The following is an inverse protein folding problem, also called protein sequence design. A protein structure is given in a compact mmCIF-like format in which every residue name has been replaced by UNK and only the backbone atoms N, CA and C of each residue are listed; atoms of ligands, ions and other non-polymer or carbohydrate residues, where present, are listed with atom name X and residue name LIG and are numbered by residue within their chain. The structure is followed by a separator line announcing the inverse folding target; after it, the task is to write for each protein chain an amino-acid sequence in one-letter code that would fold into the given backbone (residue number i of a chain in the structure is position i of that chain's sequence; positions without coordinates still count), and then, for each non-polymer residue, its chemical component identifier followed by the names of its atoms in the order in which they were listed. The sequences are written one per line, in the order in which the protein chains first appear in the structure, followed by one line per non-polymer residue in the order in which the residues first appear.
data_IF_648898059591
#
_entry.id   IF_648898059591
#
_cell.length_a   1.000
_cell.length_b   1.000
_cell.length_c   1.000
_cell.angle_alpha   90.00
_cell.angle_beta   90.00
_cell.angle_gamma   90.00
#
_symmetry.space_group_name_H-M   'P 1'
#
loop_
_entity.id
_entity.type
_entity.pdbx_description
1 polymer ?
#
# COMPACT_ATOMS: atom_id res chain seq x y z
N UNK A 1 -3.63 -2.96 -5.29
CA UNK A 1 -5.30 -3.00 -4.56
C UNK A 1 -5.55 -4.19 -4.66
N UNK A 2 -5.44 -5.80 -5.63
CA UNK A 2 -6.51 -6.85 -5.16
C UNK A 2 -6.27 -7.43 -3.76
N UNK A 3 -4.96 -7.00 -3.14
CA UNK A 3 -4.79 -7.76 -1.99
C UNK A 3 -5.59 -7.57 -0.71
N UNK A 4 -5.33 -6.17 -0.83
CA UNK A 4 -5.54 -5.49 0.60
C UNK A 4 -7.32 -6.10 1.11
N UNK A 5 -8.38 -6.48 0.03
CA UNK A 5 -9.57 -6.87 -0.03
C UNK A 5 -9.65 -7.89 1.10
N UNK A 6 -8.77 -8.64 0.73
CA UNK A 6 -9.17 -9.93 1.54
C UNK A 6 -8.33 -9.94 2.97
N UNK A 7 -7.74 -9.57 3.34
CA UNK A 7 -7.56 -8.46 4.62
C UNK A 7 -9.26 -7.96 5.56
N UNK A 8 -9.61 -7.10 4.92
CA UNK A 8 -10.78 -6.45 5.34
C UNK A 8 -11.46 -7.46 5.09
N UNK A 9 -11.96 -8.15 4.24
CA UNK A 9 -12.89 -9.68 4.65
C UNK A 9 -12.55 -10.41 5.78
N UNK A 10 -11.09 -10.71 6.19
CA UNK A 10 -10.72 -11.39 7.15
C UNK A 10 -11.26 -10.82 8.60
N UNK A 11 -10.85 -9.48 8.38
CA UNK A 11 -11.32 -8.68 9.75
C UNK A 11 -12.96 -8.73 9.88
N UNK A 12 -13.46 -8.75 8.72
CA UNK A 12 -15.37 -8.46 8.92
C UNK A 12 -15.50 -10.13 9.43
N UNK A 13 -14.46 -10.52 8.82
CA UNK A 13 -15.50 -12.65 9.44
C UNK A 13 -15.14 -12.66 11.27
N UNK A 14 -13.89 -11.82 11.35
CA UNK A 14 -13.88 -12.02 12.76
C UNK A 14 -14.61 -11.51 13.55
N UNK A 15 -14.93 -9.90 12.85
CA UNK A 15 -16.04 -9.70 13.73
C UNK A 15 -17.44 -10.20 13.87
N UNK A 16 -17.95 -10.27 12.82
CA UNK A 16 -18.81 -11.62 12.76
C UNK A 16 -18.62 -12.58 13.61
N UNK A 17 -17.78 -13.41 13.85
CA UNK A 17 -17.58 -14.47 14.09
C UNK A 17 -17.54 -14.05 16.03
N UNK A 18 -17.30 -13.31 16.06
CA UNK A 18 -16.99 -12.26 17.80
C UNK A 18 -18.35 -12.03 17.96
N UNK A 19 -18.85 -11.39 17.03
CA UNK A 19 -20.21 -11.02 17.52
C UNK A 19 -21.35 -12.35 18.09
N UNK A 20 -21.28 -13.08 17.38
CA UNK A 20 -21.85 -14.33 17.40
C UNK A 20 -21.56 -15.14 18.94
N UNK A 21 -20.38 -14.84 19.02
CA UNK A 21 -19.73 -15.24 20.12
C UNK A 21 -20.68 -15.00 21.47
N UNK A 22 -20.07 -13.54 21.23
CA UNK A 22 -20.43 -12.37 22.85
C UNK A 22 -21.86 -12.50 22.34
N UNK A 23 -22.92 -12.04 21.50
CA UNK A 23 -24.44 -12.48 21.43
C UNK A 23 -24.44 -13.77 22.36
N UNK A 24 -24.27 -14.77 22.41
CA UNK A 24 -24.44 -16.09 22.49
C UNK A 24 -24.07 -16.08 24.11
N UNK A 25 -22.42 -15.51 24.63
CA UNK A 25 -21.77 -15.87 25.68
C UNK A 25 -22.74 -14.69 27.24
N UNK A 26 -22.92 -13.82 26.25
CA UNK A 26 -23.26 -12.51 27.86
C UNK A 26 -24.45 -12.10 26.64
N UNK A 27 -25.27 -12.35 25.78
CA UNK A 27 -26.45 -11.19 25.95
C UNK A 27 -27.33 -11.23 26.88
N UNK A 28 -27.46 -12.51 27.33
CA UNK A 28 -29.09 -12.60 28.26
C UNK A 28 -28.61 -11.74 29.84
N UNK A 29 -27.26 -11.80 29.72
CA UNK A 29 -26.92 -10.80 31.28
C UNK A 29 -26.26 -9.67 30.95
N UNK A 30 -25.81 -9.06 29.91
CA UNK A 30 -25.28 -7.52 29.13
C UNK A 30 -25.91 -7.54 28.30
N UNK A 31 -27.26 -7.27 28.04
CA UNK A 31 -27.90 -6.58 26.70
C UNK A 31 -27.60 -5.99 26.34
N UNK A 32 -27.06 -4.69 26.94
CA UNK A 32 -26.66 -3.38 26.47
C UNK A 32 -25.31 -3.46 25.54
N UNK A 33 -24.81 -4.25 25.81
CA UNK A 33 -23.42 -4.51 24.90
C UNK A 33 -23.24 -5.95 23.95
N UNK A 34 -24.15 -6.64 24.14
CA UNK A 34 -23.92 -8.23 23.77
C UNK A 34 -25.51 -8.36 23.51
N UNK A 35 -26.75 -7.86 23.38
CA UNK A 35 -28.04 -8.32 23.41
C UNK A 35 -28.38 -8.63 22.27
N UNK A 36 -27.73 -8.16 21.12
CA UNK A 36 -27.85 -8.50 19.51
C UNK A 36 -26.60 -8.53 18.92
N UNK A 37 -27.10 -9.18 17.61
CA UNK A 37 -25.01 -9.04 16.90
C UNK A 37 -25.10 -8.03 16.92
N UNK A 38 -26.09 -6.69 16.37
CA UNK A 38 -25.76 -5.29 16.09
C UNK A 38 -25.11 -4.65 16.82
N UNK A 39 -25.37 -4.68 18.73
CA UNK A 39 -25.03 -4.38 19.62
C UNK A 39 -23.60 -5.26 19.84
N UNK A 40 -23.34 -6.14 19.78
CA UNK A 40 -22.38 -7.03 20.07
C UNK A 40 -21.20 -7.06 19.20
N UNK A 41 -21.32 -6.33 17.78
CA UNK A 41 -20.73 -5.75 16.40
C UNK A 41 -20.12 -4.04 17.11
N UNK A 42 -20.90 -3.96 17.40
CA UNK A 42 -20.43 -2.14 17.89
C UNK A 42 -19.86 -2.15 19.20
N UNK A 43 -19.99 -3.03 19.89
CA UNK A 43 -19.41 -3.04 21.36
C UNK A 43 -17.96 -3.70 20.83
N UNK A 44 -17.84 -4.64 20.34
CA UNK A 44 -16.78 -5.04 19.75
C UNK A 44 -15.92 -3.83 19.04
N UNK A 45 -16.14 -3.16 17.78
CA UNK A 45 -15.55 -2.09 17.49
C UNK A 45 -15.36 -1.32 18.68
N UNK A 46 -15.92 -0.46 19.58
CA UNK A 46 -15.44 -0.14 20.77
C UNK A 46 -14.25 -0.68 21.52
N UNK A 47 -14.28 -1.92 21.65
CA UNK A 47 -12.91 -2.69 22.29
C UNK A 47 -12.01 -2.80 21.21
N UNK A 48 -12.19 -3.11 19.87
CA UNK A 48 -10.93 -2.67 18.78
C UNK A 48 -10.27 -1.48 19.04
N UNK A 49 -10.77 -0.36 19.13
CA UNK A 49 -10.11 0.57 19.60
C UNK A 49 -9.60 1.04 21.00
N UNK A 50 -9.81 -0.04 21.95
CA UNK A 50 -9.27 -0.16 23.24
C UNK A 50 -9.90 1.03 24.07
N UNK A 51 -10.72 1.29 23.78
CA UNK A 51 -11.77 3.05 24.18
C UNK A 51 -12.68 1.59 25.29
N UNK A 52 -12.82 1.96 26.93
CA UNK A 52 -13.35 1.44 27.46
C UNK A 52 -13.54 0.10 28.08
N UNK A 53 -12.41 -0.94 26.81
CA UNK A 53 -12.24 -2.70 27.31
C UNK A 53 -12.30 -3.23 28.44
N UNK A 54 -11.43 -2.37 29.30
CA UNK A 54 -10.83 -3.02 30.23
C UNK A 54 -12.42 -2.83 31.35
N UNK A 55 -13.03 -2.24 31.47
CA UNK A 55 -14.03 -2.05 32.47
C UNK A 55 -15.37 -2.70 32.31
N UNK A 56 -15.47 -3.00 30.76
CA UNK A 56 -16.68 -4.15 30.36
C UNK A 56 -15.75 -4.99 30.54
N UNK A 57 -14.72 -5.63 30.17
CA UNK A 57 -13.95 -7.02 30.61
C UNK A 57 -14.39 -7.05 31.28
N UNK A 58 -13.88 -6.14 33.20
CA UNK A 58 -14.24 -6.33 34.54
C UNK A 58 -15.04 -6.54 34.84
N UNK A 59 -16.27 -5.94 34.32
CA UNK A 59 -17.73 -6.08 34.49
C UNK A 59 -18.05 -7.40 34.42
N UNK A 60 -18.24 -8.03 32.81
CA UNK A 60 -18.23 -9.66 32.61
C UNK A 60 -17.86 -10.29 33.41
N UNK A 61 -16.53 -10.16 33.58
CA UNK A 61 -15.78 -11.45 34.58
C UNK A 61 -16.15 -11.63 35.61
N UNK A 62 -16.56 -10.56 36.38
CA UNK A 62 -17.11 -10.31 38.24
C UNK A 62 -18.42 -11.69 37.67
N UNK A 63 -19.25 -11.75 36.42
CA UNK A 63 -20.16 -12.86 36.58
C UNK A 63 -19.64 -14.37 35.74
N UNK A 64 -18.66 -13.88 34.76
CA UNK A 64 -17.76 -14.99 33.63
C UNK A 64 -16.15 -15.16 33.71
N UNK A 65 -15.74 -15.74 34.77
CA UNK A 65 -14.41 -15.21 34.98
C UNK A 65 -13.58 -15.58 34.04
N UNK A 66 -13.44 -16.66 32.68
CA UNK A 66 -12.91 -16.93 31.69
C UNK A 66 -13.37 -15.81 30.93
N UNK A 67 -14.10 -14.70 31.01
CA UNK A 67 -14.31 -13.96 30.00
C UNK A 67 -12.93 -12.94 29.08
N UNK A 68 -11.79 -12.76 30.19
CA UNK A 68 -10.82 -12.43 29.75
C UNK A 68 -10.14 -12.68 28.47
N UNK A 69 -10.47 -14.15 28.21
CA UNK A 69 -9.58 -14.86 27.25
C UNK A 69 -10.72 -14.37 26.04
N UNK A 70 -11.82 -14.09 25.86
CA UNK A 70 -12.61 -13.72 24.89
C UNK A 70 -11.74 -12.49 24.57
N UNK A 71 -12.03 -11.48 25.39
CA UNK A 71 -11.77 -9.91 25.13
C UNK A 71 -10.09 -9.88 24.55
N UNK A 72 -9.42 -10.62 24.99
CA UNK A 72 -7.82 -10.36 24.90
C UNK A 72 -7.67 -11.32 23.46
N UNK A 73 -8.21 -12.48 23.34
CA UNK A 73 -8.11 -12.49 21.79
C UNK A 73 -8.19 -12.04 20.65
N UNK A 74 -9.50 -11.42 21.25
CA UNK A 74 -10.10 -10.32 20.02
C UNK A 74 -9.44 -9.03 19.80
N UNK A 75 -8.64 -8.63 20.40
CA UNK A 75 -7.69 -7.44 21.09
C UNK A 75 -6.74 -7.51 20.06
N UNK A 76 -6.24 -8.61 20.75
CA UNK A 76 -5.07 -9.27 19.79
C UNK A 76 -4.83 -9.54 18.24
N UNK A 77 -6.24 -10.20 17.88
CA UNK A 77 -6.42 -10.54 16.68
C UNK A 77 -6.75 -9.32 16.17
N UNK A 78 -7.95 -8.64 16.31
CA UNK A 78 -8.08 -7.14 15.51
C UNK A 78 -7.30 -6.17 15.61
N UNK A 79 -6.47 -6.22 16.37
CA UNK A 79 -5.44 -5.18 16.60
C UNK A 79 -4.16 -5.26 15.62
N UNK A 80 -3.84 -6.67 15.68
CA UNK A 80 -3.16 -7.52 14.39
C UNK A 80 -3.66 -6.81 13.18
N UNK A 81 -4.40 -7.54 12.80
CA UNK A 81 -5.01 -7.49 11.54
C UNK A 81 -5.52 -5.87 11.27
N UNK A 82 -5.84 -5.28 12.10
CA UNK A 82 -5.96 -3.74 11.76
C UNK A 82 -4.45 -3.33 11.25
N UNK A 83 -3.20 -3.32 11.77
CA UNK A 83 -2.29 -3.15 11.54
C UNK A 83 -1.65 -3.41 10.50
N UNK A 84 -1.88 -4.64 10.36
CA UNK A 84 -1.56 -5.21 9.08
C UNK A 84 -2.54 -4.63 7.67
N UNK A 85 -3.88 -4.38 7.85
CA UNK A 85 -4.58 -3.40 6.55
C UNK A 85 -3.39 -1.98 6.71
N UNK A 86 -3.25 -1.30 7.91
CA UNK A 86 -2.24 -0.27 8.21
C UNK A 86 -1.21 -0.23 6.88
N UNK A 87 -0.27 -1.22 7.32
CA UNK A 87 0.92 -1.94 6.75
C UNK A 87 1.04 -1.77 5.34
N UNK A 88 -0.69 -2.36 5.02
CA UNK A 88 -0.89 -2.84 3.12
C UNK A 88 -1.00 -1.29 2.65
N UNK A 89 -1.78 -0.62 3.38
CA UNK A 89 -1.70 0.67 2.47
C UNK A 89 -0.70 1.69 2.11
N UNK A 90 -0.12 1.54 2.99
CA UNK A 90 1.47 2.44 3.46
C UNK A 90 2.28 1.53 2.24
N UNK A 91 2.79 0.62 2.31
CA UNK A 91 3.71 -0.44 1.58
C UNK A 91 2.99 -0.06 0.10
N UNK A 92 1.56 -0.44 -0.50
CA UNK A 92 1.08 0.18 -1.49
C UNK A 92 1.09 1.34 -2.06
N UNK A 93 1.23 2.62 -0.88
CA UNK A 93 1.34 3.52 -1.30
C UNK A 93 2.85 4.44 -1.67
N UNK A 94 3.74 3.39 -1.42
CA UNK A 94 5.11 3.79 -1.39
C UNK A 94 5.79 3.22 -2.41
N UNK A 95 4.96 1.78 -2.82
CA UNK A 95 5.26 1.21 -3.86
C UNK A 95 4.87 2.17 -5.64
N UNK A 96 3.47 2.59 -5.17
CA UNK A 96 3.11 3.39 -6.51
C UNK A 96 3.82 4.49 -6.66
N UNK A 97 4.36 5.54 -5.62
CA UNK A 97 5.23 6.17 -5.28
C UNK A 97 6.44 6.18 -6.13
N UNK A 98 7.78 5.00 -6.11
CA UNK A 98 8.50 4.74 -6.42
C UNK A 98 8.59 4.40 -7.56
N UNK A 99 7.87 3.58 -7.87
CA UNK A 99 7.70 2.94 -9.64
C UNK A 99 6.93 4.64 -10.46
N UNK A 100 6.29 5.41 -9.94
CA UNK A 100 6.46 6.99 -10.51
C UNK A 100 7.27 7.37 -10.61
N UNK A 101 8.58 7.23 -9.47
CA UNK A 101 10.00 7.94 -9.51
C UNK A 101 10.80 7.22 -10.77
N UNK A 102 10.71 6.00 -10.72
CA UNK A 102 11.41 5.30 -11.73
C UNK A 102 10.61 5.14 -13.10
N UNK A 103 9.62 5.27 -13.53
CA UNK A 103 9.45 5.92 -14.80
C UNK A 103 10.15 7.09 -14.96
N UNK A 104 10.08 8.15 -14.38
CA UNK A 104 10.31 9.70 -14.17
C UNK A 104 11.90 9.43 -14.81
N UNK A 105 12.87 8.74 -14.24
CA UNK A 105 13.90 8.78 -14.09
C UNK A 105 14.43 7.90 -15.61
N UNK A 106 13.75 6.60 -15.85
CA UNK A 106 13.79 6.72 -17.01
C UNK A 106 13.86 7.04 -18.18
N UNK A 107 12.45 7.97 -18.40
CA UNK A 107 11.89 8.99 -19.43
C UNK A 107 12.96 10.15 -19.40
N UNK A 108 13.45 10.46 -18.29
CA UNK A 108 14.24 11.33 -17.92
C UNK A 108 15.73 11.01 -19.69
N UNK A 109 16.61 9.76 -18.76
CA UNK A 109 17.69 9.61 -19.30
C UNK A 109 17.34 8.93 -21.05
N UNK A 110 16.29 8.27 -21.41
CA UNK A 110 15.87 8.24 -22.78
C UNK A 110 15.46 9.88 -23.42
N UNK A 111 15.12 10.74 -22.93
CA UNK A 111 14.96 12.04 -23.30
C UNK A 111 16.72 12.58 -23.70
N UNK A 112 17.93 12.71 -22.24
CA UNK A 112 18.86 12.76 -22.92
C UNK A 112 19.39 12.18 -23.90
N UNK A 113 19.50 11.07 -23.62
CA UNK A 113 19.72 9.38 -24.86
C UNK A 113 19.05 10.54 -26.19
N UNK A 114 18.46 10.72 -26.57
CA UNK A 114 18.18 10.89 -28.07
C UNK A 114 17.92 12.50 -28.08
N UNK A 115 18.07 13.58 -27.59
CA UNK A 115 18.96 14.83 -27.27
C UNK A 115 20.37 14.38 -28.14
N UNK A 116 21.50 13.72 -27.20
CA UNK A 116 22.47 13.27 -27.56
C UNK A 116 22.48 12.94 -28.82
N UNK A 117 21.75 11.77 -29.27
CA UNK A 117 21.86 11.04 -30.51
C UNK A 117 21.63 11.58 -31.53
N UNK A 118 20.91 12.99 -31.94
CA UNK A 118 20.54 14.07 -32.67
C UNK A 118 21.30 15.21 -32.87
N UNK A 119 22.39 15.43 -31.73
CA UNK A 119 23.71 16.35 -31.91
C UNK A 119 25.23 15.35 -32.35
N UNK A 120 24.44 14.45 -32.42
CA UNK A 120 25.72 13.22 -33.21
C UNK A 120 25.46 13.11 -34.70
N UNK A 121 24.11 13.11 -34.89
CA UNK A 121 23.45 12.67 -36.24
C UNK A 121 24.51 14.05 -36.47
N UNK A 122 24.04 15.18 -36.46
CA UNK A 122 24.15 16.55 -36.54
C UNK A 122 25.52 16.81 -36.89
N UNK A 123 26.66 16.01 -35.92
CA UNK A 123 28.11 16.51 -36.26
C UNK A 123 28.78 15.59 -37.91
N UNK A 124 28.13 14.40 -37.55
CA UNK A 124 27.96 13.80 -38.50
C UNK A 124 28.04 14.20 -40.15
N UNK A 125 27.07 14.85 -40.38
CA UNK A 125 26.45 15.36 -41.36
C UNK A 125 27.40 16.57 -41.82
N UNK A 126 28.52 17.14 -40.95
CA UNK A 126 29.01 18.45 -40.64
C UNK A 126 30.22 18.02 -41.18
N UNK A 127 30.47 16.81 -40.88
CA UNK A 127 31.86 15.95 -40.75
C UNK A 127 32.30 15.63 -42.44
N UNK A 128 30.63 15.43 -42.99
CA UNK A 128 30.84 14.52 -44.20
C UNK A 128 30.78 15.76 -45.34
N UNK A 129 30.53 16.79 -45.20
CA UNK A 129 30.15 18.20 -46.00
C UNK A 129 32.18 18.54 -46.06
N UNK A 130 32.55 18.15 -44.67
CA UNK A 130 34.12 19.06 -44.55
C UNK A 130 34.65 18.06 -45.13
N UNK A 131 34.69 16.85 -45.41
CA UNK A 131 35.82 15.74 -46.38
C UNK A 131 35.22 16.02 -47.65
N UNK A 132 33.91 16.16 -47.81
CA UNK A 132 33.66 16.37 -49.35
C UNK A 132 34.65 18.01 -49.80
N UNK A 133 34.00 18.88 -48.78
CA UNK A 133 34.74 20.15 -49.62
C UNK A 133 36.50 19.83 -49.29
N UNK A 134 36.94 19.24 -48.72
CA UNK A 134 38.70 18.88 -48.54
C UNK A 134 39.04 18.02 -50.05
N UNK A 135 38.31 16.92 -50.47
CA UNK A 135 38.37 16.46 -51.21
C UNK A 135 38.52 17.08 -52.74
N UNK A 136 37.21 17.68 -52.72
CA UNK A 136 37.45 19.12 -53.56
C UNK A 136 38.21 19.78 -53.81
N UNK A 137 38.96 20.42 -52.91
CA UNK A 137 40.13 21.38 -52.59
C UNK A 137 41.42 20.61 -53.47
N UNK A 138 41.55 19.53 -52.70
CA UNK A 138 42.62 18.54 -53.07
C UNK A 138 42.66 18.05 -54.82
N UNK A 139 41.54 17.83 -55.11
CA UNK A 139 41.38 17.39 -56.59
C UNK A 139 41.50 18.90 -56.94
N UNK A 140 41.43 20.06 -56.84
CA UNK A 140 41.73 21.26 -57.84
C UNK A 140 43.51 21.60 -57.84
N UNK A 141 43.47 21.35 -56.54
CA UNK A 141 44.89 21.91 -56.50
C UNK A 141 46.04 20.65 -57.37
N UNK A 142 45.70 19.43 -57.25
CA UNK A 142 46.44 17.97 -58.11
C UNK A 142 46.23 18.60 -59.90
N UNK A 143 45.35 19.19 -60.10
CA UNK A 143 44.83 19.81 -61.58
C UNK A 143 45.71 20.86 -62.18
N UNK A 144 46.32 21.59 -60.81
CA UNK A 144 46.94 23.17 -61.05
C UNK A 144 48.29 22.56 -61.14
N UNK A 145 49.05 21.78 -61.14
CA UNK A 145 50.37 20.93 -60.81
C UNK A 145 50.54 20.32 -62.61
#
# INVERSE_FOLDING_TARGET
LPSIGWIFVLLTLVFYVFSVIGTKLFGSSYSEWFGTIWASMFSLFQIMTLEGWADIARTISARYPFSNVYFISFILIASYTTLNIFIAIVVNTMSEIQQKISIQETNKIEDIIQDENEELRNDIRNLKEQIIKLEEKLSKKLNQI
#
